data_IF_162497326735
#
_entry.id   IF_162497326735
#
_cell.length_a   1.000
_cell.length_b   1.000
_cell.length_c   1.000
_cell.angle_alpha   90.00
_cell.angle_beta   90.00
_cell.angle_gamma   90.00
#
_symmetry.space_group_name_H-M   'P 1'
#
loop_
_entity.id
_entity.type
_entity.pdbx_description
1 polymer ?
#
# COMPACT_ATOMS: atom_id res chain seq x y z
N UNK A 1 -57.39 -0.55 -22.53
CA UNK A 1 -56.80 -0.94 -23.22
C UNK A 1 -56.12 0.39 -24.15
N UNK A 2 -55.28 0.82 -23.84
CA UNK A 2 -54.26 2.19 -24.33
C UNK A 2 -54.32 1.67 -25.84
N UNK A 3 -54.85 2.26 -27.40
CA UNK A 3 -54.83 1.77 -28.75
C UNK A 3 -53.30 2.47 -29.18
N UNK A 4 -52.80 1.97 -29.01
CA UNK A 4 -51.57 2.12 -29.29
C UNK A 4 -51.30 2.66 -30.70
N UNK A 5 -51.90 2.08 -31.52
CA UNK A 5 -52.00 2.56 -32.88
C UNK A 5 -52.79 4.11 -33.62
N UNK A 6 -53.39 4.32 -32.91
CA UNK A 6 -55.03 5.36 -32.99
C UNK A 6 -53.81 7.19 -32.54
N UNK A 7 -52.73 6.58 -31.18
CA UNK A 7 -51.96 7.84 -30.82
C UNK A 7 -50.68 8.39 -31.72
N UNK A 8 -50.47 6.66 -32.37
CA UNK A 8 -49.70 7.14 -33.77
C UNK A 8 -49.57 7.71 -34.63
N UNK A 9 -51.19 7.75 -35.07
CA UNK A 9 -51.66 8.03 -36.16
C UNK A 9 -52.14 9.75 -36.48
N UNK A 10 -52.32 10.33 -35.37
CA UNK A 10 -52.71 11.66 -35.09
C UNK A 10 -51.60 12.64 -34.92
N UNK A 11 -50.45 12.20 -34.91
CA UNK A 11 -49.04 13.18 -34.61
C UNK A 11 -49.17 13.65 -33.36
N UNK A 12 -50.27 13.88 -32.26
CA UNK A 12 -50.24 14.71 -31.30
C UNK A 12 -49.47 14.03 -29.75
N UNK A 13 -48.91 12.96 -30.25
CA UNK A 13 -47.83 12.61 -28.85
C UNK A 13 -46.68 12.94 -29.28
N UNK A 14 -46.10 13.48 -30.31
CA UNK A 14 -44.59 13.90 -30.56
C UNK A 14 -44.61 14.69 -29.52
N UNK A 15 -45.39 16.36 -29.30
CA UNK A 15 -45.22 17.63 -28.29
C UNK A 15 -45.08 16.87 -26.90
N UNK A 16 -45.89 16.25 -26.54
CA UNK A 16 -45.45 15.60 -24.80
C UNK A 16 -44.77 15.21 -24.68
N UNK A 17 -43.90 14.18 -25.30
CA UNK A 17 -42.97 13.25 -25.68
C UNK A 17 -41.83 14.07 -25.45
N UNK A 18 -41.71 15.08 -26.58
CA UNK A 18 -40.86 16.11 -26.62
C UNK A 18 -40.37 17.00 -25.50
N UNK A 19 -41.13 17.60 -24.86
CA UNK A 19 -41.94 18.19 -23.85
C UNK A 19 -41.51 17.43 -22.28
N UNK A 20 -41.14 16.29 -22.56
CA UNK A 20 -40.89 15.22 -21.53
C UNK A 20 -39.54 15.07 -21.41
N UNK A 21 -39.16 14.42 -22.62
CA UNK A 21 -37.47 14.03 -22.99
C UNK A 21 -36.40 15.61 -22.59
N UNK A 22 -36.99 16.83 -23.39
CA UNK A 22 -36.12 18.35 -22.56
C UNK A 22 -36.38 18.34 -21.07
N UNK A 23 -37.62 18.36 -20.71
CA UNK A 23 -37.63 18.37 -18.57
C UNK A 23 -36.84 17.67 -18.25
N UNK A 24 -36.42 16.17 -18.57
CA UNK A 24 -35.46 15.03 -18.14
C UNK A 24 -34.33 15.45 -18.54
N UNK A 25 -33.68 15.85 -19.45
CA UNK A 25 -32.58 16.24 -20.07
C UNK A 25 -32.22 17.47 -19.44
N UNK A 26 -33.04 18.67 -18.93
CA UNK A 26 -32.43 19.66 -18.13
C UNK A 26 -32.51 19.21 -16.59
N UNK A 27 -33.77 18.52 -16.04
CA UNK A 27 -33.59 17.80 -14.75
C UNK A 27 -32.07 17.19 -14.58
N UNK A 28 -31.91 16.39 -15.60
CA UNK A 28 -30.56 15.47 -14.99
C UNK A 28 -29.78 16.58 -15.47
N UNK A 29 -29.21 17.73 -16.34
CA UNK A 29 -28.32 18.09 -16.40
C UNK A 29 -27.75 19.31 -14.80
N UNK A 30 -29.15 19.59 -14.89
CA UNK A 30 -29.59 20.65 -12.99
C UNK A 30 -28.82 19.40 -12.10
N UNK A 31 -29.20 18.25 -11.82
CA UNK A 31 -28.33 17.47 -10.84
C UNK A 31 -26.74 17.15 -11.40
N UNK A 32 -26.48 16.83 -12.52
CA UNK A 32 -25.04 16.86 -12.63
C UNK A 32 -24.42 18.52 -12.41
N UNK A 33 -25.25 19.30 -12.43
CA UNK A 33 -24.43 20.68 -12.37
C UNK A 33 -24.49 20.74 -10.64
N UNK A 34 -25.31 20.73 -10.10
CA UNK A 34 -24.86 20.32 -8.66
C UNK A 34 -24.28 19.81 -8.02
N UNK A 35 -24.30 18.45 -8.40
CA UNK A 35 -23.41 17.07 -8.03
C UNK A 35 -21.70 17.88 -7.87
N UNK A 36 -21.61 18.44 -9.22
CA UNK A 36 -19.70 19.02 -9.46
C UNK A 36 -19.73 20.06 -8.75
N UNK A 37 -20.70 20.65 -8.70
CA UNK A 37 -19.88 22.23 -7.77
C UNK A 37 -20.30 21.92 -5.95
N UNK A 38 -21.15 21.00 -5.50
CA UNK A 38 -20.72 19.93 -4.17
C UNK A 38 -19.32 19.39 -4.14
N UNK A 39 -19.15 18.68 -5.01
CA UNK A 39 -17.70 17.77 -5.46
C UNK A 39 -16.43 19.43 -5.34
N UNK A 40 -16.80 20.01 -6.39
CA UNK A 40 -15.54 20.84 -6.16
C UNK A 40 -15.60 21.78 -4.62
N UNK A 41 -16.82 22.12 -4.26
CA UNK A 41 -16.49 22.88 -3.03
C UNK A 41 -16.18 22.12 -2.18
N UNK A 42 -16.43 20.70 -1.88
CA UNK A 42 -15.87 19.97 -0.95
C UNK A 42 -14.44 20.15 -1.14
N UNK A 43 -13.65 19.80 -2.10
CA UNK A 43 -12.57 19.35 -2.53
C UNK A 43 -11.83 21.16 -1.94
N UNK A 44 -11.94 22.03 -2.47
CA UNK A 44 -11.69 23.24 -2.01
C UNK A 44 -11.91 23.48 -0.78
N UNK A 45 -13.02 23.08 0.17
CA UNK A 45 -12.92 23.07 1.69
C UNK A 45 -11.44 22.31 2.14
N UNK A 46 -11.40 21.25 1.81
CA UNK A 46 -9.95 20.10 2.75
C UNK A 46 -9.08 20.98 1.97
N UNK A 47 -8.86 21.54 0.67
CA UNK A 47 -7.64 22.04 0.57
C UNK A 47 -6.87 23.43 0.99
N UNK A 48 -8.28 24.17 1.41
CA UNK A 48 -7.96 25.21 2.29
C UNK A 48 -8.10 24.42 4.17
N UNK A 49 -8.18 23.64 4.26
CA UNK A 49 -8.35 23.40 5.86
C UNK A 49 -6.48 22.13 5.29
N UNK A 50 -6.23 21.66 4.49
CA UNK A 50 -4.41 20.70 4.45
C UNK A 50 -3.49 22.39 4.63
N UNK A 51 -4.17 23.15 3.89
CA UNK A 51 -3.22 24.49 4.01
C UNK A 51 -3.08 24.65 5.64
N UNK A 52 -3.64 25.14 5.84
CA UNK A 52 -3.52 25.07 7.45
C UNK A 52 -3.12 24.45 8.49
N UNK A 53 -3.83 23.38 8.01
CA UNK A 53 -3.47 22.39 9.09
C UNK A 53 -1.96 21.81 8.91
N UNK A 54 -1.07 21.70 7.68
CA UNK A 54 -0.03 21.79 7.32
C UNK A 54 1.03 22.86 8.06
N UNK A 55 0.64 24.14 7.84
CA UNK A 55 1.60 24.80 8.52
C UNK A 55 1.68 24.89 9.84
N UNK A 56 0.56 24.50 10.44
CA UNK A 56 0.66 24.26 11.59
C UNK A 56 1.47 22.61 12.50
N UNK A 57 1.21 21.73 11.52
CA UNK A 57 2.09 20.48 11.55
C UNK A 57 3.36 20.86 11.39
N UNK A 58 3.84 21.37 10.34
CA UNK A 58 5.26 21.82 9.91
C UNK A 58 6.15 22.27 10.92
N UNK A 59 5.26 23.44 11.96
CA UNK A 59 5.96 24.16 13.24
C UNK A 59 5.77 23.06 14.05
N UNK A 60 4.71 22.16 14.53
CA UNK A 60 5.23 21.40 15.46
C UNK A 60 6.10 20.33 15.43
N UNK A 61 6.27 19.62 14.00
CA UNK A 61 7.41 18.55 13.47
C UNK A 61 8.74 19.00 13.56
N UNK A 62 9.04 20.57 13.06
CA UNK A 62 9.95 20.92 13.31
C UNK A 62 10.72 21.55 14.65
N UNK A 63 9.81 21.50 15.70
CA UNK A 63 9.82 21.41 16.79
C UNK A 63 10.34 20.40 17.83
N UNK A 64 10.02 19.46 17.48
CA UNK A 64 10.07 17.79 17.88
C UNK A 64 11.48 17.73 17.03
N UNK A 65 11.71 17.46 15.91
CA UNK A 65 12.93 17.16 15.18
C UNK A 65 14.16 17.96 15.57
N UNK A 66 14.22 19.45 15.38
CA UNK A 66 15.15 20.10 15.48
C UNK A 66 15.59 20.99 17.24
N UNK A 67 14.25 21.12 17.98
CA UNK A 67 14.34 21.96 18.91
C UNK A 67 14.29 20.96 19.91
N UNK A 68 14.27 19.72 20.02
CA UNK A 68 13.95 18.56 20.86
C UNK A 68 12.99 18.74 21.88
N UNK A 69 12.16 19.57 21.61
CA UNK A 69 10.75 19.52 22.11
C UNK A 69 9.86 18.03 22.27
N UNK A 70 9.66 17.93 23.63
CA UNK A 70 9.00 16.73 24.05
C UNK A 70 7.60 16.42 23.67
N UNK A 71 6.98 15.44 23.02
CA UNK A 71 5.42 15.78 23.26
C UNK A 71 4.86 15.94 24.14
N UNK A 72 5.33 16.07 25.54
CA UNK A 72 4.36 16.39 26.58
C UNK A 72 4.03 17.70 26.51
N UNK A 73 5.28 18.85 26.10
CA UNK A 73 4.73 20.28 25.63
C UNK A 73 3.77 20.27 24.75
N UNK A 74 4.18 19.51 23.44
CA UNK A 74 3.27 19.98 22.39
C UNK A 74 1.96 19.27 22.56
N UNK A 75 1.55 18.18 23.62
CA UNK A 75 0.30 17.78 23.86
C UNK A 75 -0.61 19.21 24.62
N UNK A 76 0.05 19.96 25.77
CA UNK A 76 -0.44 20.96 25.72
C UNK A 76 -0.69 22.36 25.16
N UNK A 77 -0.12 22.43 23.34
CA UNK A 77 -0.21 23.62 22.65
C UNK A 77 -1.79 23.37 22.06
N UNK A 78 -2.07 24.96 22.78
CA UNK A 78 -3.29 24.99 21.88
C UNK A 78 -4.29 24.89 19.96
N UNK A 79 -2.91 24.95 19.71
CA UNK A 79 -3.25 24.66 18.35
C UNK A 79 -3.26 23.14 18.05
N UNK A 80 -1.92 22.35 18.65
CA UNK A 80 -2.47 20.80 18.76
C UNK A 80 -3.95 20.35 19.53
N UNK A 81 -3.97 20.63 20.69
CA UNK A 81 -5.44 20.27 21.36
C UNK A 81 -6.80 20.78 20.09
N UNK A 82 -6.97 21.75 19.93
CA UNK A 82 -7.60 22.45 19.00
C UNK A 82 -7.89 20.87 17.83
N UNK A 83 -7.19 20.27 17.31
CA UNK A 83 -7.66 19.66 16.04
C UNK A 83 -6.81 18.00 16.22
N UNK A 84 -6.42 17.53 17.68
CA UNK A 84 -5.87 16.63 18.05
C UNK A 84 -6.95 15.41 17.57
N UNK A 85 -7.82 15.16 17.77
CA UNK A 85 -8.75 14.43 17.55
C UNK A 85 -9.92 14.72 15.93
N UNK A 86 -9.12 15.65 15.16
CA UNK A 86 -10.02 15.53 13.94
C UNK A 86 -9.27 14.75 13.29
N UNK A 87 -10.46 13.90 12.61
CA UNK A 87 -9.79 12.72 11.66
C UNK A 87 -9.12 13.13 10.69
N UNK A 88 -9.41 14.62 9.67
CA UNK A 88 -8.72 14.76 8.88
C UNK A 88 -7.16 15.31 9.39
N UNK A 89 -6.90 16.24 10.19
CA UNK A 89 -5.81 16.47 11.04
C UNK A 89 -4.52 15.49 11.33
N UNK A 90 -5.34 14.61 12.03
CA UNK A 90 -4.54 13.37 11.84
C UNK A 90 -4.30 12.41 10.93
N UNK A 91 -4.74 12.36 9.74
CA UNK A 91 -4.69 12.31 8.45
C UNK A 91 -3.27 13.18 7.85
N UNK A 92 -3.65 14.27 7.71
CA UNK A 92 -2.39 15.53 7.36
C UNK A 92 -1.21 15.10 8.23
N UNK A 93 -1.41 14.85 9.42
CA UNK A 93 -0.06 14.86 9.98
C UNK A 93 0.86 13.45 9.82
N UNK A 94 -0.38 12.59 9.73
CA UNK A 94 0.31 11.06 9.79
C UNK A 94 1.32 10.95 8.32
N UNK A 95 0.27 11.48 7.10
CA UNK A 95 0.75 11.96 5.78
C UNK A 95 2.35 12.65 5.93
N UNK A 96 2.20 13.67 6.84
CA UNK A 96 3.86 14.69 6.90
C UNK A 96 4.68 13.75 7.55
N UNK A 97 4.34 13.24 8.61
CA UNK A 97 4.94 11.96 9.25
C UNK A 97 6.02 11.08 7.88
N UNK A 98 4.70 10.67 8.10
CA UNK A 98 5.50 9.33 6.32
C UNK A 98 6.31 9.78 5.52
N UNK A 99 6.04 11.05 5.31
CA UNK A 99 6.80 11.82 3.77
C UNK A 99 8.30 12.01 4.47
N UNK A 100 7.90 12.95 5.61
CA UNK A 100 9.53 13.30 6.39
C UNK A 100 10.58 11.62 6.79
N UNK A 101 9.57 10.53 7.42
CA UNK A 101 10.60 9.58 7.89
C UNK A 101 10.93 8.80 6.40
N UNK A 102 10.67 9.06 5.24
CA UNK A 102 11.03 8.11 3.81
C UNK A 102 12.16 8.82 3.21
N UNK A 103 12.91 10.38 4.02
CA UNK A 103 13.56 11.41 3.64
C UNK A 103 14.77 11.35 4.67
N UNK A 104 14.44 10.94 6.13
CA UNK A 104 15.47 11.28 7.36
C UNK A 104 15.85 9.96 8.02
N UNK A 105 16.77 9.77 8.43
CA UNK A 105 17.54 8.89 8.76
C UNK A 105 17.95 8.89 10.30
N UNK A 106 18.49 7.92 11.01
CA UNK A 106 19.29 8.10 12.19
C UNK A 106 17.76 8.60 13.16
N UNK A 107 18.86 9.58 14.25
CA UNK A 107 18.01 10.54 15.56
C UNK A 107 16.73 11.06 14.61
N UNK A 108 16.93 11.50 13.58
CA UNK A 108 15.06 12.50 13.32
C UNK A 108 14.44 11.41 13.02
N UNK A 109 14.79 10.31 12.60
CA UNK A 109 13.58 9.01 12.06
C UNK A 109 13.13 8.77 13.23
N UNK A 110 14.10 8.44 14.49
CA UNK A 110 13.61 7.93 15.92
C UNK A 110 12.64 8.98 16.08
N UNK A 111 12.99 10.15 16.38
CA UNK A 111 11.98 11.24 16.67
C UNK A 111 10.89 11.03 16.35
N UNK A 112 10.67 11.53 14.74
CA UNK A 112 9.48 11.17 14.23
C UNK A 112 8.55 10.08 14.61
N UNK A 113 9.23 8.13 15.06
CA UNK A 113 8.73 6.95 15.11
C UNK A 113 8.29 7.36 16.57
N UNK A 114 8.89 8.34 17.44
CA UNK A 114 8.16 8.45 19.19
C UNK A 114 7.08 9.37 18.86
N UNK A 115 7.29 10.45 18.51
CA UNK A 115 6.19 11.36 17.97
C UNK A 115 4.76 10.65 17.34
N UNK A 116 5.09 9.63 16.52
CA UNK A 116 4.26 8.59 15.47
C UNK A 116 3.75 7.77 16.63
N UNK A 117 4.19 7.33 17.71
CA UNK A 117 3.85 6.37 18.96
C UNK A 117 3.20 7.23 20.08
N UNK A 118 3.64 8.33 20.18
CA UNK A 118 2.72 9.16 21.74
C UNK A 118 1.57 9.58 21.04
N UNK A 119 0.97 10.44 20.39
CA UNK A 119 0.15 10.50 19.58
C UNK A 119 -0.73 9.92 19.37
N UNK A 120 -0.69 8.39 19.59
CA UNK A 120 -1.51 7.29 19.29
C UNK A 120 -1.70 7.61 17.92
N UNK A 121 -1.04 8.00 17.34
CA UNK A 121 -0.80 7.57 15.00
C UNK A 121 -0.86 6.67 15.03
N UNK A 122 -0.07 6.02 15.62
CA UNK A 122 0.31 3.70 15.12
C UNK A 122 -1.29 3.76 15.74
N UNK A 123 -2.30 3.74 16.64
CA UNK A 123 -3.86 3.04 16.92
C UNK A 123 -4.31 3.16 15.38
N UNK A 124 -4.34 4.10 14.91
CA UNK A 124 -5.09 5.00 13.62
C UNK A 124 -5.15 3.87 12.65
N UNK A 125 -3.73 3.54 12.46
CA UNK A 125 -2.61 3.06 11.26
C UNK A 125 -3.65 1.00 11.86
N UNK A 126 -3.10 0.84 12.98
CA UNK A 126 -3.72 -0.39 13.23
C UNK A 126 -5.21 -0.41 12.76
N UNK A 127 -5.83 0.35 12.88
CA UNK A 127 -7.25 0.22 12.75
C UNK A 127 -7.46 0.27 11.36
N UNK A 128 -7.05 0.79 10.31
CA UNK A 128 -7.04 0.92 8.93
C UNK A 128 -6.70 -0.40 8.84
N UNK A 129 -6.06 -1.32 9.23
CA UNK A 129 -5.68 -3.13 8.36
C UNK A 129 -6.99 -3.72 8.77
N UNK A 130 -7.80 -3.32 10.08
CA UNK A 130 -9.58 -3.44 9.62
C UNK A 130 -10.67 -3.28 8.77
N UNK A 131 -10.26 -2.08 7.77
CA UNK A 131 -11.27 -1.47 7.04
C UNK A 131 -10.89 -2.57 6.11
N UNK A 132 -12.66 -2.75 5.40
CA UNK A 132 -13.39 -3.33 4.11
C UNK A 132 -12.71 -2.99 2.62
N UNK A 133 -12.77 -1.34 2.68
CA UNK A 133 -11.94 -0.85 2.24
C UNK A 133 -10.02 -1.03 1.80
N UNK A 134 -9.61 -2.25 0.39
CA UNK A 134 -8.70 -2.39 0.49
C UNK A 134 -7.36 -1.04 -0.05
N UNK A 135 -7.94 -0.39 0.05
CA UNK A 135 -6.87 1.32 -0.27
C UNK A 135 -6.69 1.84 0.82
N UNK A 136 -7.55 1.62 2.11
CA UNK A 136 -7.29 1.83 3.78
C UNK A 136 -6.66 1.51 4.22
N UNK A 137 -6.49 -0.14 3.81
CA UNK A 137 -6.16 -1.41 4.50
C UNK A 137 -4.17 -0.85 3.96
N UNK A 138 -4.18 -1.20 2.44
CA UNK A 138 -3.03 -0.33 1.85
C UNK A 138 -2.27 1.12 3.02
N UNK A 139 -3.43 1.59 3.08
CA UNK A 139 -2.26 3.02 3.70
C UNK A 139 -1.97 2.68 5.20
N UNK A 140 -3.07 1.77 5.54
CA UNK A 140 -2.21 1.57 7.30
C UNK A 140 -1.30 0.47 7.30
N UNK A 141 -1.05 -0.67 6.02
CA UNK A 141 -0.06 -1.51 5.83
C UNK A 141 1.31 -0.26 5.88
N UNK A 142 1.20 0.32 4.64
CA UNK A 142 2.13 1.25 4.69
C UNK A 142 3.17 1.84 5.44
N UNK A 143 1.85 2.99 6.33
CA UNK A 143 2.55 3.54 7.39
C UNK A 143 2.95 2.70 8.45
N UNK A 144 2.69 1.57 9.01
CA UNK A 144 2.78 0.29 10.47
C UNK A 144 4.39 0.42 9.65
N UNK A 145 4.48 -0.37 8.87
CA UNK A 145 6.07 -0.95 7.60
C UNK A 145 6.74 0.79 8.01
N UNK A 146 5.95 1.53 7.56
CA UNK A 146 7.00 3.11 7.48
C UNK A 146 7.87 3.00 8.77
N UNK A 147 7.01 3.20 10.21
CA UNK A 147 7.63 3.13 11.42
C UNK A 147 8.53 2.11 11.88
N UNK A 148 8.49 0.94 10.85
CA UNK A 148 9.19 -0.29 11.84
C UNK A 148 8.16 -1.01 12.94
N UNK A 149 6.80 -0.85 12.81
CA UNK A 149 5.86 -1.45 13.75
C UNK A 149 5.98 -2.51 13.81
N UNK A 150 6.91 -3.57 14.09
CA UNK A 150 6.85 -4.87 14.08
C UNK A 150 5.76 -5.90 14.75
N UNK A 151 5.18 -5.46 15.48
CA UNK A 151 4.13 -5.87 15.93
C UNK A 151 2.98 -6.39 15.33
N UNK A 152 2.83 -5.58 13.94
CA UNK A 152 1.88 -5.34 13.03
C UNK A 152 1.98 -6.85 12.01
N UNK A 153 3.10 -7.39 12.16
CA UNK A 153 4.23 -8.42 10.98
C UNK A 153 2.97 -9.23 10.91
N UNK A 154 2.32 -10.17 11.70
CA UNK A 154 1.54 -11.31 11.66
C UNK A 154 0.59 -10.94 11.25
N UNK A 155 0.07 -10.01 11.45
CA UNK A 155 -1.60 -9.48 10.56
C UNK A 155 -1.08 -8.95 9.30
N UNK A 156 -0.27 -8.56 9.55
CA UNK A 156 0.42 -7.87 7.69
C UNK A 156 0.59 -9.35 6.67
N UNK A 157 0.91 -10.12 7.19
CA UNK A 157 1.41 -11.53 6.73
C UNK A 157 0.19 -12.17 6.77
N UNK A 158 -1.21 -11.79 7.43
CA UNK A 158 -2.16 -12.89 7.14
C UNK A 158 -2.63 -11.87 6.09
N UNK A 159 -2.62 -11.14 5.76
CA UNK A 159 -3.37 -9.87 4.78
C UNK A 159 -2.36 -10.24 3.36
N UNK A 160 -0.86 -10.63 3.02
CA UNK A 160 -0.67 -10.97 2.61
C UNK A 160 -0.71 -12.15 1.29
N UNK A 161 -1.58 -13.22 2.09
CA UNK A 161 -2.12 -14.38 1.91
C UNK A 161 -3.60 -14.48 1.15
N UNK A 162 -3.83 -12.72 0.75
CA UNK A 162 -5.41 -12.27 0.45
C UNK A 162 -5.43 -12.51 -1.51
N UNK A 163 -6.86 -12.31 -1.92
CA UNK A 163 -7.01 -12.39 -3.53
C UNK A 163 -6.30 -11.49 -4.14
N UNK A 164 -6.94 -10.27 -3.06
CA UNK A 164 -6.73 -8.50 -3.66
C UNK A 164 -4.92 -8.34 -4.17
N UNK A 165 -4.49 -7.93 -5.60
CA UNK A 165 -3.73 -8.25 -5.61
C UNK A 165 -2.80 -6.91 -5.58
N UNK A 166 -3.64 -5.82 -5.32
CA UNK A 166 -2.62 -5.17 -4.73
C UNK A 166 -2.30 -4.65 -3.00
N UNK A 167 -3.42 -5.03 -2.64
CA UNK A 167 -3.11 -5.44 -0.89
C UNK A 167 -2.13 -6.24 -0.43
N UNK A 168 -2.24 -7.64 -1.65
CA UNK A 168 -0.67 -8.69 -1.46
C UNK A 168 0.30 -7.84 -1.53
N UNK A 169 0.71 -7.49 -2.52
CA UNK A 169 1.97 -6.45 -3.16
C UNK A 169 2.26 -5.72 -1.68
N UNK A 170 1.23 -5.04 -1.44
CA UNK A 170 1.84 -4.08 -0.41
C UNK A 170 1.82 -4.51 0.84
N UNK A 171 0.96 -5.49 1.36
CA UNK A 171 1.32 -6.57 2.50
C UNK A 171 2.94 -7.17 2.19
N UNK A 172 3.25 -8.02 1.26
CA UNK A 172 4.30 -8.03 1.50
C UNK A 172 5.35 -7.27 1.14
N UNK A 173 5.69 -6.25 0.27
CA UNK A 173 6.85 -5.36 0.79
C UNK A 173 6.65 -4.89 2.04
N UNK A 174 5.74 -4.71 2.84
CA UNK A 174 5.78 -4.38 4.24
C UNK A 174 5.76 -5.56 5.29
N UNK A 175 5.95 -6.68 5.28
CA UNK A 175 6.52 -8.02 5.32
C UNK A 175 8.06 -8.02 5.58
N UNK A 176 8.24 -7.76 4.30
CA UNK A 176 9.46 -7.99 3.70
C UNK A 176 10.47 -6.25 4.85
N UNK A 177 10.06 -5.35 4.01
CA UNK A 177 10.12 -4.66 5.53
C UNK A 177 10.47 -4.48 6.67
N UNK A 178 9.33 -5.14 7.26
CA UNK A 178 9.70 -5.59 8.75
C UNK A 178 10.21 -6.58 9.19
N UNK A 179 10.64 -7.93 8.52
CA UNK A 179 10.99 -9.00 9.43
C UNK A 179 11.76 -9.93 7.93
N UNK A 180 11.89 -8.85 7.19
CA UNK A 180 13.16 -10.10 5.60
C UNK A 180 12.52 -10.68 5.04
N UNK A 181 13.25 -11.81 5.33
CA UNK A 181 12.71 -13.22 4.39
C UNK A 181 11.44 -13.86 5.04
N UNK A 182 11.58 -13.97 6.57
CA UNK A 182 10.45 -14.39 6.83
C UNK A 182 8.98 -13.23 6.54
N UNK A 183 8.81 -12.54 5.71
CA UNK A 183 7.78 -12.22 5.17
C UNK A 183 7.32 -12.62 3.90
N UNK A 184 8.52 -13.39 3.19
CA UNK A 184 8.20 -14.72 1.97
C UNK A 184 8.36 -15.97 2.24
N UNK A 185 8.50 -16.34 3.24
CA UNK A 185 9.01 -17.96 3.66
C UNK A 185 7.40 -19.09 3.47
N UNK A 186 6.34 -17.94 3.87
CA UNK A 186 4.87 -18.82 3.74
C UNK A 186 4.76 -18.85 1.85
N UNK A 187 5.48 -18.18 1.16
CA UNK A 187 4.74 -18.79 -0.43
C UNK A 187 5.56 -19.86 -0.55
N UNK A 188 6.38 -20.42 0.02
CA UNK A 188 7.16 -22.04 -0.19
C UNK A 188 5.80 -22.84 -0.45
N UNK A 189 4.81 -22.87 0.63
CA UNK A 189 3.37 -23.42 0.16
C UNK A 189 1.81 -22.68 -0.53
N UNK A 190 2.83 -21.77 -1.10
CA UNK A 190 1.50 -20.92 -2.06
C UNK A 190 1.22 -21.60 -3.75
N UNK A 191 -0.19 -22.02 -3.74
CA UNK A 191 -0.44 -23.18 -4.38
C UNK A 191 -0.66 -22.34 -5.89
N UNK A 192 -0.77 -21.24 -6.11
CA UNK A 192 -1.07 -20.39 -7.35
C UNK A 192 0.21 -19.46 -7.68
N UNK A 193 -0.12 -19.64 -9.34
CA UNK A 193 1.14 -18.68 -9.74
C UNK A 193 1.48 -17.60 -9.86
N UNK A 194 2.60 -17.35 -8.58
CA UNK A 194 2.92 -15.58 -8.34
C UNK A 194 3.32 -14.72 -10.35
N UNK A 195 2.30 -13.95 -10.51
CA UNK A 195 2.99 -13.20 -11.76
C UNK A 195 3.89 -12.41 -11.54
N UNK A 196 4.48 -12.07 -13.02
CA UNK A 196 5.80 -10.97 -12.86
C UNK A 196 5.88 -9.89 -12.41
N UNK A 197 5.01 -9.66 -12.03
CA UNK A 197 4.85 -8.36 -11.44
C UNK A 197 4.93 -7.88 -9.87
N UNK A 198 4.40 -8.99 -9.09
CA UNK A 198 4.25 -9.40 -7.78
C UNK A 198 5.55 -9.74 -7.44
N UNK A 199 6.29 -11.03 -8.32
CA UNK A 199 7.82 -11.25 -8.07
C UNK A 199 9.15 -10.18 -8.35
N UNK A 200 8.52 -8.79 -8.86
CA UNK A 200 9.43 -7.84 -8.97
C UNK A 200 9.49 -7.08 -8.29
N UNK A 201 7.82 -7.04 -7.62
CA UNK A 201 8.10 -6.12 -6.38
C UNK A 201 8.32 -6.68 -4.93
N UNK A 202 8.60 -8.01 -5.18
CA UNK A 202 9.11 -8.90 -3.72
C UNK A 202 10.55 -8.41 -4.15
N UNK A 203 11.29 -8.59 -5.00
CA UNK A 203 12.72 -8.63 -5.51
C UNK A 203 13.09 -6.83 -5.19
N UNK A 204 12.24 -5.43 -5.49
CA UNK A 204 12.72 -4.61 -5.23
C UNK A 204 12.43 -4.30 -4.15
N UNK A 205 11.38 -4.85 -3.21
CA UNK A 205 11.47 -4.67 -1.36
C UNK A 205 12.57 -5.59 -0.65
N UNK A 206 13.34 -6.17 -1.09
CA UNK A 206 14.82 -6.73 -0.52
C UNK A 206 15.75 -5.66 -1.27
N UNK A 207 15.63 -5.21 -2.40
CA UNK A 207 16.99 -4.61 -2.71
C UNK A 207 17.06 -3.01 -1.59
N UNK A 208 15.53 -2.79 -1.28
CA UNK A 208 15.18 -0.98 -1.14
C UNK A 208 15.79 -1.03 0.17
N UNK A 209 15.79 -2.05 1.00
CA UNK A 209 15.77 -2.28 2.96
C UNK A 209 16.96 -3.14 2.93
N UNK A 210 18.04 -3.24 2.34
CA UNK A 210 19.28 -3.70 2.55
C UNK A 210 18.90 -4.86 3.79
N UNK A 211 18.47 -5.39 3.31
CA UNK A 211 17.72 -7.10 4.13
C UNK A 211 19.27 -7.48 4.34
N UNK A 212 19.94 -7.03 5.94
CA UNK A 212 21.12 -8.81 5.68
C UNK A 212 20.39 -10.03 6.54
N UNK A 213 19.71 -10.21 6.51
CA UNK A 213 19.47 -11.60 6.93
C UNK A 213 18.21 -12.23 5.54
N UNK A 214 19.25 -12.65 5.07
CA UNK A 214 18.69 -13.37 3.41
C UNK A 214 18.67 -15.07 4.17
N UNK A 215 18.85 -16.00 5.40
CA UNK A 215 18.46 -17.19 5.57
C UNK A 215 16.74 -17.70 5.36
N UNK A 216 16.81 -18.34 4.62
CA UNK A 216 15.47 -19.03 4.32
C UNK A 216 14.76 -18.33 2.91
N UNK A 217 15.06 -18.06 1.64
CA UNK A 217 15.38 -17.86 0.82
C UNK A 217 15.54 -18.73 -0.38
N UNK A 218 16.87 -19.34 0.21
CA UNK A 218 16.44 -21.09 -0.37
C UNK A 218 15.61 -22.32 -0.09
N UNK A 219 14.37 -21.68 0.78
CA UNK A 219 13.47 -22.45 1.04
C UNK A 219 12.20 -22.11 -0.18
N UNK A 220 12.55 -21.32 -0.91
CA UNK A 220 11.49 -21.00 -2.04
C UNK A 220 12.29 -22.42 -3.35
N UNK A 221 12.96 -22.81 -3.22
CA UNK A 221 13.53 -23.44 -4.00
C UNK A 221 13.00 -25.00 -4.14
N UNK A 222 12.34 -24.75 -2.72
CA UNK A 222 11.74 -26.30 -2.59
C UNK A 222 10.10 -26.30 -2.79
N UNK A 223 9.75 -25.29 -2.93
CA UNK A 223 7.83 -25.21 -3.59
C UNK A 223 7.43 -26.12 -4.72
N UNK A 224 6.30 -26.76 -4.58
CA UNK A 224 5.48 -27.39 -5.59
C UNK A 224 5.76 -26.03 -7.20
N UNK A 225 5.36 -25.10 -6.15
CA UNK A 225 5.22 -24.15 -7.30
C UNK A 225 6.08 -23.73 -8.12
N UNK A 226 6.49 -24.09 -9.43
CA UNK A 226 8.00 -23.57 -10.47
C UNK A 226 7.67 -21.82 -10.58
N UNK A 227 6.84 -20.79 -10.08
CA UNK A 227 7.08 -19.56 -10.05
C UNK A 227 7.41 -19.09 -8.52
N UNK A 228 7.36 -19.83 -7.43
CA UNK A 228 7.97 -20.00 -6.42
C UNK A 228 9.16 -20.33 -6.65
N UNK A 229 9.63 -21.09 -7.37
CA UNK A 229 11.23 -21.91 -7.40
C UNK A 229 11.73 -20.07 -8.04
N UNK A 230 11.12 -20.04 -9.56
CA UNK A 230 11.74 -18.65 -10.11
C UNK A 230 11.62 -18.02 -9.33
N UNK A 231 10.76 -17.16 -8.12
CA UNK A 231 11.23 -16.19 -7.47
C UNK A 231 12.30 -16.30 -6.81
N UNK A 232 13.04 -17.44 -5.94
CA UNK A 232 14.34 -18.04 -5.24
C UNK A 232 15.01 -17.86 -6.40
N UNK A 233 15.34 -18.26 -7.28
CA UNK A 233 16.62 -18.28 -8.15
C UNK A 233 16.46 -16.61 -8.31
N UNK A 234 15.52 -15.93 -9.12
CA UNK A 234 15.60 -14.55 -9.17
C UNK A 234 16.18 -13.93 -8.05
N UNK A 235 15.38 -14.20 -6.38
CA UNK A 235 16.39 -13.38 -5.25
C UNK A 235 17.52 -13.95 -5.52
N UNK A 236 18.04 -14.97 -5.44
CA UNK A 236 19.38 -15.44 -5.42
C UNK A 236 20.37 -14.59 -6.09
N UNK A 237 19.89 -14.85 -7.67
CA UNK A 237 20.74 -14.04 -8.68
C UNK A 237 21.31 -11.92 -8.26
N UNK A 238 19.77 -12.31 -7.95
CA UNK A 238 19.73 -10.12 -7.56
C UNK A 238 19.95 -9.55 -7.04
N UNK A 239 20.39 -10.44 -5.62
CA UNK A 239 21.01 -10.30 -4.35
C UNK A 239 22.43 -10.85 -4.21
N UNK A 240 22.99 -11.07 -5.41
CA UNK A 240 24.60 -11.97 -5.26
C UNK A 240 24.58 -12.92 -4.35
N UNK A 241 23.41 -13.77 -3.98
CA UNK A 241 23.75 -14.59 -3.12
C UNK A 241 24.44 -15.69 -3.12
N UNK A 242 26.04 -15.58 -3.26
CA UNK A 242 27.04 -17.18 -3.57
C UNK A 242 26.62 -17.87 -2.38
N UNK A 243 26.27 -18.01 -1.17
CA UNK A 243 26.66 -18.53 -0.09
C UNK A 243 25.18 -19.47 -0.56
N UNK A 244 24.67 -19.43 -1.69
CA UNK A 244 22.95 -20.16 -1.95
C UNK A 244 23.69 -20.93 -3.01
N UNK A 245 24.62 -20.89 -3.45
CA UNK A 245 24.94 -22.05 -5.05
C UNK A 245 25.14 -23.18 -4.71
N UNK A 246 25.15 -23.73 -3.44
CA UNK A 246 24.87 -25.23 -3.09
C UNK A 246 23.29 -25.90 -2.78
N UNK A 247 22.42 -24.93 -2.65
CA UNK A 247 20.92 -25.39 -2.90
C UNK A 247 20.75 -24.89 -4.42
N UNK A 248 21.10 -24.28 -4.97
CA UNK A 248 20.51 -24.11 -6.98
C UNK A 248 21.18 -25.42 -7.35
N UNK A 249 22.48 -25.61 -7.02
CA UNK A 249 22.90 -27.02 -7.68
C UNK A 249 22.08 -28.29 -7.89
N UNK A 250 21.70 -28.15 -6.28
CA UNK A 250 20.88 -29.07 -5.66
C UNK A 250 19.11 -29.27 -6.92
N UNK A 251 18.81 -28.33 -6.99
CA UNK A 251 18.02 -27.54 -7.87
C UNK A 251 17.95 -28.45 -8.89
N UNK A 252 19.20 -28.03 -9.72
CA UNK A 252 19.58 -28.08 -10.83
C UNK A 252 19.48 -29.93 -10.90
N UNK A 253 20.18 -30.49 -10.29
CA UNK A 253 20.07 -31.65 -10.25
C UNK A 253 18.89 -32.43 -10.21
N UNK A 254 17.78 -32.00 -8.83
CA UNK A 254 16.82 -32.78 -8.64
C UNK A 254 15.24 -32.77 -9.95
N UNK A 255 15.25 -31.30 -10.85
CA UNK A 255 14.33 -30.67 -11.31
C UNK A 255 14.09 -31.48 -12.53
N UNK A 256 12.62 -31.96 -12.92
CA UNK A 256 12.83 -32.32 -14.25
C UNK A 256 12.28 -31.30 -15.29
N UNK A 257 11.98 -30.12 -14.46
CA UNK A 257 11.52 -28.62 -15.85
C UNK A 257 12.37 -28.24 -16.46
N UNK A 258 12.43 -28.29 -17.56
CA UNK A 258 13.59 -27.79 -18.64
C UNK A 258 14.05 -26.63 -18.46
N UNK A 259 12.45 -25.52 -17.81
CA UNK A 259 12.72 -24.10 -17.44
C UNK A 259 13.48 -24.00 -16.41
N UNK A 260 13.17 -24.79 -15.87
CA UNK A 260 13.67 -24.36 -14.23
C UNK A 260 14.93 -24.71 -14.07
N UNK A 261 15.70 -25.67 -14.91
CA UNK A 261 16.73 -26.22 -14.81
C UNK A 261 17.42 -25.19 -15.92
N UNK A 262 17.11 -25.12 -16.94
CA UNK A 262 17.86 -23.91 -17.55
C UNK A 262 18.11 -22.18 -16.96
N UNK A 263 17.24 -21.72 -16.16
CA UNK A 263 17.17 -20.79 -15.25
C UNK A 263 18.27 -21.73 -13.65
N UNK A 264 18.27 -22.29 -13.09
CA UNK A 264 19.12 -22.25 -12.69
C UNK A 264 20.64 -22.29 -12.88
N UNK A 265 20.75 -23.11 -13.87
CA UNK A 265 22.22 -23.44 -15.09
C UNK A 265 22.80 -21.59 -14.72
N UNK A 266 21.79 -20.73 -15.62
CA UNK A 266 22.12 -19.22 -15.49
C UNK A 266 22.17 -18.52 -14.44
N UNK A 267 21.62 -18.85 -13.16
CA UNK A 267 21.98 -18.40 -11.72
C UNK A 267 22.90 -19.13 -11.42
N UNK A 268 23.37 -19.88 -11.54
CA UNK A 268 24.92 -20.99 -11.36
C UNK A 268 26.17 -20.12 -11.81
N UNK A 269 26.09 -19.65 -13.41
CA UNK A 269 26.74 -19.13 -14.05
C UNK A 269 27.14 -17.82 -13.84
N UNK A 270 26.22 -17.27 -13.57
CA UNK A 270 26.15 -15.71 -12.96
C UNK A 270 26.79 -15.43 -11.50
N UNK A 271 27.13 -16.39 -10.69
CA UNK A 271 27.10 -16.49 -9.45
C UNK A 271 28.67 -16.39 -9.48
N UNK A 272 29.27 -17.72 -10.69
CA UNK A 272 30.46 -18.33 -10.16
C UNK A 272 31.89 -17.33 -11.14
N UNK A 273 31.22 -16.42 -11.96
CA UNK A 273 32.22 -15.45 -12.45
C UNK A 273 32.35 -14.26 -11.83
#
# INVERSE_FOLDING_TARGET
MINFRELYKNSTWVEPFLILTISLFVTASFILYVMIIRSRNRNIRKERLRIEYSSLIEKLIFSIIFDDTPFSVIKEDKGYIKYANNPFFREVITETIMNLHKNYEGVYAQKLEKFYTESGLIKDSFKKLRNPKWEVKCKGITELAEINATKAFDTILTISKGRNKTLKITALNACIKLRGTKGIVHLTEHHYPIDDWTQINIINAFKKHDIGDTKGIELLLESQNSTVVTLGLKLIKELNLTQKIPYVTQLAARTTNSQLKYKAQDVLQTLTV
#
